data_IF_080778477887
#
_entry.id   IF_080778477887
#
_cell.length_a   1.000
_cell.length_b   1.000
_cell.length_c   1.000
_cell.angle_alpha   90.00
_cell.angle_beta   90.00
_cell.angle_gamma   90.00
#
_symmetry.space_group_name_H-M   'P 1'
#
loop_
_entity.id
_entity.type
_entity.pdbx_description
1 polymer ?
#
# COMPACT_ATOMS: atom_id res chain seq x y z
N UNK A 1 5.94 -35.86 52.81
CA UNK A 1 5.31 -34.22 53.08
C UNK A 1 5.88 -33.17 51.91
N UNK A 2 4.60 -32.34 52.63
CA UNK A 2 4.02 -32.17 50.53
C UNK A 2 3.99 -30.24 50.72
N UNK A 3 3.65 -29.55 49.37
CA UNK A 3 2.29 -29.74 48.82
C UNK A 3 2.34 -29.11 47.27
N UNK A 4 1.80 -29.86 46.94
CA UNK A 4 1.31 -29.79 45.85
C UNK A 4 -0.19 -28.76 46.20
N UNK A 5 -0.86 -27.63 45.08
CA UNK A 5 -2.41 -27.58 45.03
C UNK A 5 -3.14 -27.83 43.84
N UNK A 6 -3.59 -29.37 44.09
CA UNK A 6 -4.80 -28.86 43.06
C UNK A 6 -5.89 -28.09 43.57
N UNK A 7 -6.95 -27.75 42.90
CA UNK A 7 -7.97 -26.84 42.70
C UNK A 7 -8.19 -26.06 42.32
N UNK A 8 -8.41 -25.37 41.09
CA UNK A 8 -9.47 -25.99 40.20
C UNK A 8 -10.89 -25.31 40.61
N UNK A 9 -10.95 -24.26 40.18
CA UNK A 9 -12.45 -23.28 39.82
C UNK A 9 -12.15 -22.69 38.53
N UNK A 10 -12.30 -23.52 37.08
CA UNK A 10 -13.48 -23.11 36.80
C UNK A 10 -14.18 -22.08 36.32
N UNK A 11 -13.61 -21.54 35.44
CA UNK A 11 -13.78 -20.25 34.73
C UNK A 11 -13.93 -20.31 33.18
N UNK A 12 -14.58 -21.63 32.61
CA UNK A 12 -15.17 -21.78 31.15
C UNK A 12 -15.58 -20.22 31.09
N UNK A 13 -14.70 -19.42 30.90
CA UNK A 13 -14.91 -17.64 29.72
C UNK A 13 -15.39 -18.90 28.35
N UNK A 14 -16.56 -19.08 28.46
CA UNK A 14 -16.91 -19.44 26.90
C UNK A 14 -17.28 -17.35 26.53
N UNK A 15 -16.37 -17.09 25.82
CA UNK A 15 -16.31 -15.90 25.06
C UNK A 15 -16.79 -16.85 24.03
N UNK A 16 -17.71 -16.56 23.79
CA UNK A 16 -18.97 -16.67 23.00
C UNK A 16 -18.81 -15.12 22.13
N UNK A 17 -17.87 -15.60 21.15
CA UNK A 17 -17.50 -14.41 20.19
C UNK A 17 -18.85 -14.30 19.53
N UNK A 18 -19.53 -13.31 19.74
CA UNK A 18 -20.54 -13.25 18.79
C UNK A 18 -20.03 -12.32 18.01
N UNK A 19 -20.31 -13.82 16.77
CA UNK A 19 -19.85 -13.48 15.38
C UNK A 19 -21.12 -12.23 15.11
N UNK A 20 -20.76 -11.09 14.82
CA UNK A 20 -21.40 -10.07 14.18
C UNK A 20 -21.21 -10.53 12.42
N UNK A 21 -22.09 -11.25 12.24
CA UNK A 21 -22.88 -11.14 11.12
C UNK A 21 -23.49 -10.01 10.87
N UNK A 22 -23.24 -9.15 9.84
CA UNK A 22 -24.55 -7.57 9.95
C UNK A 22 -25.65 -8.62 9.09
N UNK A 23 -26.62 -8.77 9.99
CA UNK A 23 -27.57 -9.19 9.38
C UNK A 23 -28.75 -8.84 8.68
N UNK A 24 -28.66 -8.33 7.53
CA UNK A 24 -30.10 -7.85 7.28
C UNK A 24 -30.84 -8.94 6.56
N UNK A 25 -32.23 -9.08 7.59
CA UNK A 25 -33.55 -9.78 7.42
C UNK A 25 -34.82 -8.46 6.69
N UNK A 26 -34.27 -9.14 5.36
CA UNK A 26 -35.68 -8.64 4.97
C UNK A 26 -36.74 -9.75 5.02
N UNK A 27 -37.55 -8.86 6.04
CA UNK A 27 -38.48 -9.34 6.84
C UNK A 27 -40.04 -8.31 6.36
N UNK A 28 -40.09 -8.36 5.28
CA UNK A 28 -41.55 -8.11 4.61
C UNK A 28 -43.08 -9.07 5.23
N UNK A 29 -42.58 -9.78 6.70
CA UNK A 29 -43.61 -10.75 7.48
C UNK A 29 -44.15 -9.99 8.36
N UNK A 30 -45.81 -9.60 8.10
CA UNK A 30 -46.44 -9.74 9.47
C UNK A 30 -47.63 -11.16 8.54
N UNK A 31 -48.10 -11.78 9.88
CA UNK A 31 -48.96 -12.98 9.19
C UNK A 31 -50.26 -13.03 9.29
N UNK A 32 -50.64 -12.42 8.28
CA UNK A 32 -52.64 -12.25 7.86
C UNK A 32 -52.49 -12.51 6.23
N UNK A 33 -52.80 -13.60 6.21
CA UNK A 33 -54.09 -14.14 5.06
C UNK A 33 -53.77 -14.27 3.68
N UNK A 34 -53.29 -15.85 3.13
CA UNK A 34 -53.81 -16.30 1.94
C UNK A 34 -53.64 -15.14 0.41
N UNK A 35 -52.13 -15.32 0.17
CA UNK A 35 -52.19 -15.15 -1.08
C UNK A 35 -51.31 -15.84 -1.82
N UNK A 36 -51.37 -16.60 -3.00
CA UNK A 36 -50.25 -17.57 -3.54
C UNK A 36 -49.76 -17.01 -4.59
N UNK A 37 -49.32 -15.89 -4.80
CA UNK A 37 -48.61 -14.80 -5.85
C UNK A 37 -47.49 -13.70 -5.39
N UNK A 38 -46.96 -14.14 -4.07
CA UNK A 38 -45.74 -13.51 -3.76
C UNK A 38 -44.23 -13.31 -4.64
N UNK A 39 -44.51 -12.57 -5.25
CA UNK A 39 -42.79 -12.47 -6.20
C UNK A 39 -41.86 -12.43 -5.53
N UNK A 40 -40.78 -13.30 -5.20
CA UNK A 40 -39.93 -12.79 -4.81
C UNK A 40 -38.62 -11.65 -5.37
N UNK A 41 -38.42 -11.26 -4.11
CA UNK A 41 -37.49 -9.99 -4.51
C UNK A 41 -36.47 -9.96 -4.03
N UNK A 42 -35.59 -9.86 -5.09
CA UNK A 42 -33.80 -10.16 -4.34
C UNK A 42 -33.47 -8.20 -4.60
N UNK A 43 -32.47 -7.97 -3.27
CA UNK A 43 -32.35 -6.50 -3.42
C UNK A 43 -31.13 -6.50 -4.63
N UNK A 44 -31.94 -4.97 -5.30
CA UNK A 44 -31.19 -4.76 -6.48
C UNK A 44 -29.59 -4.59 -6.02
N UNK A 45 -29.22 -4.02 -4.48
CA UNK A 45 -27.87 -3.58 -4.17
C UNK A 45 -27.51 -4.74 -2.39
N UNK A 46 -26.65 -5.55 -2.84
CA UNK A 46 -26.28 -5.99 -1.32
C UNK A 46 -24.83 -5.52 -0.93
N UNK A 47 -24.55 -5.32 0.23
CA UNK A 47 -23.47 -4.89 1.11
C UNK A 47 -22.69 -6.41 1.17
N UNK A 48 -21.12 -5.35 1.00
CA UNK A 48 -20.40 -6.18 1.00
C UNK A 48 -20.09 -7.37 1.96
N UNK A 49 -19.87 -8.75 2.26
CA UNK A 49 -19.77 -9.54 3.31
C UNK A 49 -20.79 -9.21 4.65
N UNK A 50 -22.40 -9.58 3.87
CA UNK A 50 -23.63 -9.58 4.60
C UNK A 50 -23.71 -10.71 3.98
N UNK A 51 -24.59 -11.64 5.17
CA UNK A 51 -25.60 -12.56 4.47
C UNK A 51 -27.10 -12.08 4.55
N UNK A 52 -27.52 -12.74 3.40
CA UNK A 52 -28.28 -12.69 3.19
C UNK A 52 -29.62 -13.69 3.03
N UNK A 53 -30.93 -13.39 3.84
CA UNK A 53 -31.47 -14.54 4.38
C UNK A 53 -33.18 -14.61 3.58
N UNK A 54 -33.23 -15.50 2.81
CA UNK A 54 -34.79 -15.51 2.28
C UNK A 54 -35.17 -16.66 2.69
N UNK A 55 -36.71 -16.53 1.57
CA UNK A 55 -37.73 -18.11 2.08
C UNK A 55 -37.55 -19.05 0.80
N UNK A 56 -37.56 -20.07 0.52
CA UNK A 56 -38.15 -20.49 -0.33
C UNK A 56 -39.26 -21.57 -0.01
N UNK A 57 -40.75 -21.62 -0.58
CA UNK A 57 -41.35 -23.01 0.01
C UNK A 57 -41.01 -23.99 -0.97
N UNK A 58 -40.64 -23.46 -2.01
CA UNK A 58 -39.98 -25.25 -2.57
C UNK A 58 -38.60 -25.40 -2.65
N UNK A 59 -37.95 -26.72 -2.71
CA UNK A 59 -36.49 -26.96 -3.18
C UNK A 59 -36.21 -26.55 -4.05
N UNK A 60 -34.94 -25.57 -4.00
CA UNK A 60 -34.22 -24.86 -5.41
C UNK A 60 -32.68 -24.92 -5.34
N UNK A 61 -31.87 -25.04 -6.55
CA UNK A 61 -30.71 -24.46 -6.58
C UNK A 61 -30.09 -23.68 -6.97
N UNK A 62 -29.68 -22.41 -5.67
CA UNK A 62 -29.72 -21.55 -6.39
C UNK A 62 -28.16 -21.22 -6.21
N UNK A 63 -27.86 -20.36 -7.34
CA UNK A 63 -26.10 -20.13 -7.94
C UNK A 63 -26.16 -18.43 -8.23
N UNK A 64 -25.03 -18.17 -7.45
CA UNK A 64 -24.74 -16.02 -7.61
C UNK A 64 -23.57 -16.35 -8.43
N UNK A 65 -23.65 -16.14 -9.93
CA UNK A 65 -22.37 -15.71 -10.86
C UNK A 65 -22.36 -14.50 -10.75
N UNK A 66 -20.36 -14.40 -11.27
CA UNK A 66 -20.07 -13.31 -11.95
C UNK A 66 -19.36 -13.16 -12.64
N UNK A 67 -19.59 -12.62 -14.20
CA UNK A 67 -18.97 -12.74 -15.40
C UNK A 67 -18.60 -14.10 -16.09
N UNK A 68 -19.87 -14.73 -15.85
CA UNK A 68 -20.31 -16.10 -16.57
C UNK A 68 -19.79 -17.29 -15.28
N UNK A 69 -18.93 -17.07 -13.98
CA UNK A 69 -18.06 -18.25 -13.22
C UNK A 69 -19.19 -17.89 -12.23
N UNK A 70 -19.47 -18.75 -11.66
CA UNK A 70 -19.95 -19.88 -10.53
C UNK A 70 -19.07 -19.19 -9.37
N UNK A 71 -19.73 -18.05 -8.44
CA UNK A 71 -19.37 -18.04 -6.98
C UNK A 71 -19.46 -18.10 -6.20
N UNK A 72 -20.80 -18.87 -6.15
CA UNK A 72 -21.37 -19.73 -4.76
C UNK A 72 -22.54 -20.46 -5.59
N UNK A 73 -22.33 -21.69 -4.84
CA UNK A 73 -23.66 -22.74 -5.18
C UNK A 73 -24.30 -23.17 -3.91
N UNK A 74 -25.64 -23.34 -3.69
CA UNK A 74 -26.32 -23.65 -2.27
C UNK A 74 -27.51 -24.57 -3.22
N UNK A 75 -28.22 -25.34 -1.85
CA UNK A 75 -29.19 -26.36 -2.07
C UNK A 75 -30.06 -25.48 -1.06
N UNK A 76 -30.96 -24.62 -1.57
CA UNK A 76 -32.23 -24.24 -0.63
C UNK A 76 -33.66 -24.88 -0.61
N UNK A 77 -34.32 -24.73 0.85
CA UNK A 77 -35.33 -25.27 0.71
C UNK A 77 -35.77 -24.48 2.77
N UNK A 78 -37.00 -23.99 2.85
CA UNK A 78 -37.65 -23.42 3.37
C UNK A 78 -36.45 -21.95 3.97
N UNK A 79 -36.21 -21.30 4.72
CA UNK A 79 -35.94 -20.64 5.19
C UNK A 79 -34.02 -20.98 5.00
N UNK A 80 -33.49 -19.99 4.02
CA UNK A 80 -31.84 -20.44 3.91
C UNK A 80 -31.50 -18.93 4.01
N UNK A 81 -29.95 -19.07 4.24
CA UNK A 81 -29.20 -17.86 4.27
C UNK A 81 -28.13 -18.18 3.02
N UNK A 82 -27.98 -16.87 2.62
CA UNK A 82 -26.90 -16.82 1.66
C UNK A 82 -25.19 -16.46 2.05
N UNK A 83 -24.82 -17.04 2.37
CA UNK A 83 -23.29 -16.88 3.13
C UNK A 83 -23.11 -15.92 2.58
N UNK A 84 -22.10 -14.81 3.62
CA UNK A 84 -21.82 -13.59 2.92
C UNK A 84 -20.49 -13.83 2.13
N UNK A 85 -19.59 -14.24 2.21
CA UNK A 85 -18.57 -15.16 1.13
C UNK A 85 -18.93 -14.74 -0.21
N UNK A 86 -20.35 -14.97 -0.69
CA UNK A 86 -20.93 -14.91 -1.86
C UNK A 86 -20.82 -13.78 -2.51
N UNK A 87 -20.72 -12.75 -2.00
CA UNK A 87 -20.58 -11.31 -2.13
C UNK A 87 -19.33 -10.31 -1.40
N UNK A 88 -17.80 -11.41 -2.15
CA UNK A 88 -16.38 -11.14 -1.78
C UNK A 88 -15.94 -9.53 -2.19
N UNK A 89 -16.82 -9.48 -3.23
CA UNK A 89 -16.10 -7.67 -3.93
C UNK A 89 -17.24 -7.44 -4.77
N UNK A 90 -16.84 -6.12 -4.70
CA UNK A 90 -17.74 -5.09 -5.20
C UNK A 90 -17.63 -5.20 -6.75
N UNK A 91 -19.03 -5.37 -7.48
CA UNK A 91 -19.59 -5.73 -9.14
C UNK A 91 -20.95 -4.86 -9.23
N UNK A 92 -21.22 -4.81 -9.90
CA UNK A 92 -22.48 -4.25 -10.74
C UNK A 92 -23.11 -5.53 -11.50
N UNK A 93 -22.25 -6.77 -11.65
CA UNK A 93 -22.43 -7.62 -12.79
C UNK A 93 -22.38 -8.83 -12.37
N UNK A 94 -22.82 -9.05 -11.16
CA UNK A 94 -23.58 -10.13 -10.05
C UNK A 94 -24.28 -10.79 -10.64
N UNK A 95 -24.84 -11.89 -10.67
CA UNK A 95 -26.18 -12.37 -11.31
C UNK A 95 -27.08 -13.60 -9.99
N UNK A 96 -27.92 -13.40 -10.01
CA UNK A 96 -28.63 -14.69 -9.45
C UNK A 96 -29.65 -15.21 -10.32
N UNK A 97 -29.37 -16.68 -10.16
CA UNK A 97 -29.69 -17.78 -10.46
C UNK A 97 -30.78 -19.08 -9.42
N UNK A 98 -31.85 -19.49 -10.08
CA UNK A 98 -32.78 -20.39 -9.42
C UNK A 98 -33.08 -21.29 -10.24
N UNK A 99 -32.57 -22.38 -9.86
CA UNK A 99 -32.51 -23.48 -10.90
C UNK A 99 -32.11 -23.59 -12.35
N UNK A 100 -31.28 -22.79 -12.98
CA UNK A 100 -30.38 -22.42 -13.65
C UNK A 100 -31.29 -21.07 -14.76
N UNK A 101 -32.10 -20.40 -14.32
CA UNK A 101 -33.01 -19.31 -15.05
C UNK A 101 -32.23 -18.26 -14.14
N UNK A 102 -32.39 -17.48 -14.82
CA UNK A 102 -31.66 -15.80 -14.46
C UNK A 102 -32.96 -15.13 -13.35
N UNK A 103 -33.09 -14.83 -12.54
CA UNK A 103 -34.16 -14.06 -11.90
C UNK A 103 -33.72 -12.57 -11.83
N UNK A 104 -32.59 -12.39 -11.41
CA UNK A 104 -32.06 -10.61 -11.36
C UNK A 104 -30.78 -10.55 -11.04
N UNK A 105 -30.22 -9.53 -12.24
CA UNK A 105 -29.02 -8.70 -12.07
C UNK A 105 -28.89 -7.90 -10.48
N UNK A 106 -28.03 -7.86 -10.10
CA UNK A 106 -27.83 -6.84 -8.85
C UNK A 106 -26.45 -6.35 -8.71
N UNK A 107 -26.48 -5.56 -7.88
CA UNK A 107 -24.73 -4.75 -7.86
C UNK A 107 -24.86 -5.32 -5.70
N UNK A 108 -22.91 -5.62 -5.87
CA UNK A 108 -22.49 -6.00 -4.72
C UNK A 108 -21.66 -4.16 -4.77
N UNK A 109 -21.71 -3.81 -3.30
CA UNK A 109 -21.56 -2.67 -3.10
C UNK A 109 -20.45 -2.76 -1.45
N UNK A 110 -19.97 -1.65 -1.59
CA UNK A 110 -19.05 -1.00 -0.43
C UNK A 110 -19.22 -0.22 0.28
N UNK A 111 -20.23 0.29 1.21
CA UNK A 111 -20.86 1.10 1.75
C UNK A 111 -20.19 1.34 2.96
N UNK A 112 -18.82 1.02 3.42
CA UNK A 112 -17.37 1.29 4.92
C UNK A 112 -16.17 1.01 4.20
N UNK A 113 -15.30 2.19 4.91
CA UNK A 113 -14.03 1.61 4.33
C UNK A 113 -13.74 0.80 6.03
N UNK A 114 -13.20 -0.44 5.86
CA UNK A 114 -12.65 -1.55 6.08
C UNK A 114 -11.61 -1.23 6.92
N UNK A 115 -10.80 -0.38 6.85
CA UNK A 115 -9.24 0.27 7.18
C UNK A 115 -9.29 1.80 7.57
N UNK A 116 -8.24 1.97 8.48
CA UNK A 116 -7.89 3.39 8.49
C UNK A 116 -6.25 3.72 7.57
N UNK A 117 -6.16 4.10 6.98
CA UNK A 117 -5.10 4.62 6.03
C UNK A 117 -4.73 6.03 6.26
N UNK A 118 -3.19 6.51 6.69
CA UNK A 118 -3.13 7.46 6.86
C UNK A 118 -2.97 8.79 5.60
N UNK A 119 -3.43 9.87 5.70
CA UNK A 119 -3.81 10.10 4.27
C UNK A 119 -2.15 10.87 3.68
N UNK A 120 -1.52 11.16 4.64
CA UNK A 120 -0.21 12.18 4.57
C UNK A 120 1.09 11.32 5.55
N UNK A 121 1.29 10.14 4.88
CA UNK A 121 2.31 9.65 5.42
C UNK A 121 3.46 10.48 5.01
N UNK A 122 4.86 10.41 5.88
CA UNK A 122 6.00 10.77 5.97
C UNK A 122 6.57 10.42 5.32
N UNK A 123 7.71 10.53 4.60
CA UNK A 123 8.84 10.26 3.99
C UNK A 123 9.46 9.28 4.88
N UNK A 124 10.23 8.07 4.29
CA UNK A 124 10.82 7.21 4.81
C UNK A 124 10.78 6.69 6.44
N UNK A 125 8.90 6.59 6.33
CA UNK A 125 8.73 6.35 7.76
C UNK A 125 7.51 5.28 7.61
N UNK A 126 7.61 4.46 9.06
CA UNK A 126 6.85 3.39 8.93
C UNK A 126 5.50 3.76 8.91
N UNK A 127 4.37 2.94 8.27
CA UNK A 127 2.95 2.91 7.76
C UNK A 127 2.21 1.57 8.62
N UNK A 128 1.45 2.21 9.39
CA UNK A 128 1.05 0.97 10.09
C UNK A 128 -0.95 1.29 9.47
N UNK A 129 -1.57 -0.01 9.25
CA UNK A 129 -2.41 -0.26 8.66
C UNK A 129 -3.36 -1.41 9.66
N UNK A 130 -4.27 -0.29 10.34
CA UNK A 130 -5.62 -1.10 11.14
C UNK A 130 -6.67 -1.47 10.35
N UNK A 131 -7.56 -2.73 10.23
CA UNK A 131 -8.31 -2.98 9.87
C UNK A 131 -9.73 -3.09 10.87
N UNK A 132 -10.42 -3.15 10.42
CA UNK A 132 -11.80 -3.53 11.28
C UNK A 132 -12.33 -4.93 11.25
N UNK A 133 -11.72 -5.75 11.87
CA UNK A 133 -12.58 -7.76 11.68
C UNK A 133 -13.35 -7.65 11.50
N UNK A 134 -13.96 -7.00 12.36
CA UNK A 134 -15.69 -7.61 12.59
C UNK A 134 -17.01 -7.55 11.27
N UNK A 135 -15.98 -6.86 9.87
CA UNK A 135 -16.47 -6.73 9.08
C UNK A 135 -16.28 -7.93 7.87
N UNK A 136 -15.74 -8.48 7.84
CA UNK A 136 -15.18 -9.37 7.23
C UNK A 136 -15.63 -10.82 7.37
N UNK A 137 -16.19 -11.30 6.05
CA UNK A 137 -16.26 -12.83 6.35
C UNK A 137 -15.39 -13.77 6.85
N UNK A 138 -15.98 -14.80 7.38
CA UNK A 138 -14.38 -16.15 7.56
C UNK A 138 -14.24 -16.85 6.12
N UNK A 139 -13.22 -17.79 6.03
CA UNK A 139 -13.00 -18.61 4.95
C UNK A 139 -12.36 -17.22 3.89
N UNK A 140 -12.35 -15.97 4.04
CA UNK A 140 -11.90 -15.00 2.72
C UNK A 140 -10.25 -15.28 2.89
N UNK A 141 -9.57 -15.17 1.40
CA UNK A 141 -8.56 -15.45 1.12
C UNK A 141 -7.77 -14.06 1.10
N UNK A 142 -7.58 -12.93 2.08
CA UNK A 142 -7.31 -11.96 1.78
C UNK A 142 -6.29 -11.55 1.90
N UNK A 143 -5.55 -10.58 0.98
CA UNK A 143 -4.13 -10.07 0.69
C UNK A 143 -4.44 -8.58 0.62
N UNK A 144 -3.11 -7.49 1.29
CA UNK A 144 -2.57 -6.28 0.92
C UNK A 144 -1.89 -6.38 0.08
N UNK A 145 -2.05 -5.70 -1.14
CA UNK A 145 -0.87 -5.25 -2.26
C UNK A 145 -0.84 -3.75 -1.69
N UNK A 146 0.52 -3.25 -1.94
CA UNK A 146 1.12 -2.25 -1.59
C UNK A 146 1.69 -1.96 -3.15
N UNK A 147 0.78 -0.61 -3.68
CA UNK A 147 1.27 -0.28 -5.24
C UNK A 147 1.59 0.67 -5.24
N UNK A 148 2.78 1.20 -6.21
CA UNK A 148 3.78 1.97 -5.95
C UNK A 148 3.58 2.67 -7.77
N UNK A 149 3.55 4.38 -8.32
CA UNK A 149 3.54 4.90 -9.39
C UNK A 149 4.62 5.73 -9.32
N UNK A 150 5.59 6.24 -10.50
CA UNK A 150 5.82 7.32 -10.33
C UNK A 150 5.82 8.69 -10.53
N UNK A 151 4.51 8.73 -10.97
CA UNK A 151 3.89 9.86 -12.17
C UNK A 151 3.63 10.95 -10.65
N UNK A 152 4.37 11.73 -10.55
CA UNK A 152 3.84 12.44 -9.62
C UNK A 152 3.20 13.50 -9.83
N UNK A 153 3.15 13.98 -11.03
CA UNK A 153 2.35 15.16 -11.90
C UNK A 153 0.90 14.27 -12.39
N UNK A 154 0.58 13.48 -12.58
CA UNK A 154 -0.55 12.94 -13.31
C UNK A 154 -1.69 13.60 -12.20
N UNK A 155 -2.37 14.66 -13.26
CA UNK A 155 -3.98 15.13 -12.65
C UNK A 155 -4.50 14.37 -12.74
N UNK A 156 -4.73 13.31 -13.26
CA UNK A 156 -5.89 11.65 -13.48
C UNK A 156 -5.50 10.95 -12.54
N UNK A 157 -5.72 10.39 -11.33
CA UNK A 157 -5.25 9.14 -11.01
C UNK A 157 -5.79 7.96 -11.62
N UNK A 158 -6.65 7.82 -12.84
CA UNK A 158 -6.86 6.54 -13.55
C UNK A 158 -6.14 6.29 -14.79
N UNK A 159 -4.84 7.05 -14.53
CA UNK A 159 -4.29 7.03 -15.73
C UNK A 159 -2.76 6.61 -15.31
N UNK A 160 -2.33 6.59 -13.63
CA UNK A 160 -1.57 5.98 -13.43
C UNK A 160 -1.65 4.76 -13.53
N UNK A 161 -0.39 4.25 -14.33
CA UNK A 161 0.08 2.84 -14.51
C UNK A 161 1.20 2.67 -13.06
N UNK A 162 1.10 1.55 -12.13
CA UNK A 162 1.15 1.30 -10.90
C UNK A 162 1.99 -0.41 -11.15
N UNK A 163 2.65 -0.57 -10.13
CA UNK A 163 3.26 -1.73 -10.19
C UNK A 163 3.31 -2.21 -8.54
N UNK A 164 3.25 -3.62 -8.80
CA UNK A 164 2.89 -4.32 -7.23
C UNK A 164 4.38 -4.53 -6.88
N UNK A 165 4.63 -3.63 -5.51
CA UNK A 165 5.72 -3.32 -4.55
C UNK A 165 6.04 -4.36 -3.85
N UNK A 166 4.49 -4.98 -3.11
CA UNK A 166 4.47 -6.07 -2.20
C UNK A 166 3.18 -6.32 -2.15
N UNK A 167 2.77 -7.86 -1.56
CA UNK A 167 1.70 -8.64 -1.10
C UNK A 167 2.19 -9.22 0.21
N UNK A 168 1.56 -8.56 0.80
CA UNK A 168 1.34 -9.46 2.43
C UNK A 168 -0.34 -10.41 2.54
N UNK A 169 -0.16 -11.63 3.50
CA UNK A 169 -1.52 -12.01 3.79
C UNK A 169 -1.80 -10.81 4.45
N UNK A 170 -3.46 -10.87 4.97
CA UNK A 170 -4.29 -9.58 5.25
C UNK A 170 -3.75 -10.56 7.19
N UNK A 171 -3.74 -9.22 7.75
CA UNK A 171 -3.81 -9.47 9.71
C UNK A 171 -4.34 -8.45 9.67
N UNK A 172 -4.62 -8.32 11.58
CA UNK A 172 -5.02 -7.75 12.11
C UNK A 172 -4.77 -6.05 11.89
N UNK A 173 -3.49 -5.74 12.25
CA UNK A 173 -2.92 -4.78 12.09
C UNK A 173 -1.45 -4.92 10.88
N UNK A 174 -1.30 -4.23 10.32
CA UNK A 174 -0.60 -4.97 9.27
C UNK A 174 0.50 -3.54 9.12
N UNK A 175 1.67 -3.71 9.41
CA UNK A 175 2.79 -2.56 9.19
C UNK A 175 3.85 -2.67 8.31
N UNK A 176 3.94 -1.77 7.18
CA UNK A 176 4.79 -0.99 6.29
C UNK A 176 6.13 -0.95 6.61
N UNK A 177 6.74 -1.27 6.46
CA UNK A 177 8.44 -0.82 6.73
C UNK A 177 8.71 0.08 6.12
N UNK A 178 9.72 1.34 6.82
CA UNK A 178 9.73 2.50 5.80
C UNK A 178 10.31 2.78 5.25
N UNK A 179 11.37 2.21 4.28
CA UNK A 179 11.90 1.50 3.16
C UNK A 179 10.97 1.56 2.04
N UNK A 180 9.80 1.11 1.60
CA UNK A 180 9.03 1.38 0.83
C UNK A 180 8.40 2.45 0.52
N UNK A 181 8.55 3.70 1.84
CA UNK A 181 8.13 4.92 1.16
C UNK A 181 9.11 6.10 1.29
N UNK A 182 10.49 5.28 1.28
CA UNK A 182 11.27 6.27 0.85
C UNK A 182 11.31 6.82 -0.29
N UNK A 183 10.81 6.19 -1.60
CA UNK A 183 11.14 6.74 -2.70
C UNK A 183 9.72 7.66 -2.73
N UNK A 184 10.56 8.84 -3.44
CA UNK A 184 8.87 9.95 -3.73
C UNK A 184 8.46 9.41 -5.35
N UNK A 185 6.96 9.58 -5.33
CA UNK A 185 5.82 9.15 -6.02
C UNK A 185 4.56 8.79 -5.36
N UNK A 186 3.54 8.26 -5.78
CA UNK A 186 2.25 7.69 -6.01
C UNK A 186 2.65 6.94 -5.21
N UNK A 187 1.76 6.23 -4.47
CA UNK A 187 1.55 4.71 -3.65
C UNK A 187 -0.15 4.86 -3.36
N UNK A 188 -0.70 3.87 -3.67
CA UNK A 188 -2.20 3.34 -2.53
C UNK A 188 -1.87 1.63 -2.31
N UNK A 189 -2.58 1.42 -1.44
CA UNK A 189 -3.07 0.05 -0.62
C UNK A 189 -4.04 -1.07 -1.22
N UNK A 190 -3.72 -2.03 -1.85
CA UNK A 190 -5.30 -2.55 -2.19
C UNK A 190 -5.70 -3.61 -1.49
N UNK A 191 -6.99 -3.99 -0.65
CA UNK A 191 -7.08 -4.98 -0.32
C UNK A 191 -8.20 -5.69 -1.02
N UNK A 192 -7.41 -7.49 -1.69
CA UNK A 192 -7.68 -8.06 -2.21
C UNK A 192 -8.43 -9.49 -1.71
N UNK A 193 -9.13 -10.11 -2.87
CA UNK A 193 -9.32 -11.30 -2.63
C UNK A 193 -9.17 -12.13 -3.51
N UNK A 194 -8.14 -12.77 -3.46
CA UNK A 194 -7.92 -13.69 -4.64
C UNK A 194 -7.05 -12.83 -5.80
N UNK A 195 -7.89 -12.67 -7.21
CA UNK A 195 -7.80 -11.90 -8.28
C UNK A 195 -8.51 -10.42 -7.96
N UNK A 196 -9.72 -10.52 -7.15
CA UNK A 196 -10.53 -9.30 -7.12
C UNK A 196 -10.13 -8.48 -6.08
N UNK A 197 -10.61 -7.11 -6.03
CA UNK A 197 -10.19 -5.96 -5.69
C UNK A 197 -11.49 -5.62 -4.99
N UNK A 198 -11.02 -5.67 -3.51
CA UNK A 198 -12.49 -5.40 -2.30
C UNK A 198 -12.34 -3.99 -2.63
N UNK A 199 -11.17 -2.88 -2.14
CA UNK A 199 -11.03 -1.89 -1.62
C UNK A 199 -9.81 -0.86 -1.90
N UNK A 200 -9.68 0.15 -2.60
CA UNK A 200 -8.27 0.35 -2.74
C UNK A 200 -8.35 1.95 -2.26
N UNK A 201 -7.63 2.28 -1.74
CA UNK A 201 -7.33 3.52 -0.39
C UNK A 201 -6.67 4.84 -1.17
N UNK A 202 -7.28 5.81 -0.54
CA UNK A 202 -6.58 7.30 -1.66
C UNK A 202 -5.61 7.28 -1.73
N UNK A 203 -5.32 7.65 -2.99
CA UNK A 203 -3.83 8.12 -3.45
C UNK A 203 -2.66 8.80 -2.71
N UNK A 204 -2.16 7.77 -1.85
CA UNK A 204 -0.61 8.52 -0.79
C UNK A 204 0.40 9.46 -1.61
N UNK A 205 0.47 10.28 -1.58
CA UNK A 205 2.05 10.99 -2.51
C UNK A 205 2.94 11.43 -1.45
N UNK A 206 3.98 10.77 -1.50
CA UNK A 206 5.22 10.84 -0.88
C UNK A 206 6.27 11.49 -1.77
N UNK A 207 6.34 13.11 -1.01
CA UNK A 207 7.40 14.26 -1.97
C UNK A 207 8.86 13.62 -1.47
N UNK A 208 9.31 14.18 -2.12
CA UNK A 208 11.10 13.70 -2.02
C UNK A 208 11.34 14.01 -0.47
N UNK A 209 11.99 13.28 -0.25
CA UNK A 209 12.85 13.59 1.69
C UNK A 209 14.27 14.20 1.16
N UNK A 210 13.98 15.51 2.30
CA UNK A 210 15.15 16.17 2.73
C UNK A 210 16.34 15.36 3.73
N UNK A 211 15.13 14.27 3.68
CA UNK A 211 16.17 13.62 4.91
C UNK A 211 17.97 12.92 4.86
N UNK A 212 18.06 13.07 3.50
CA UNK A 212 19.59 12.99 2.59
C UNK A 212 20.06 14.21 1.88
N UNK A 213 20.69 14.75 2.89
CA UNK A 213 20.98 16.16 2.58
C UNK A 213 23.11 16.05 2.59
N UNK A 214 23.40 16.46 1.81
CA UNK A 214 25.49 16.73 1.11
C UNK A 214 25.59 17.78 2.84
N UNK A 215 26.60 17.50 3.74
CA UNK A 215 26.98 18.76 4.10
C UNK A 215 27.79 19.11 3.45
N UNK A 216 28.22 20.01 3.25
CA UNK A 216 29.80 20.40 2.95
C UNK A 216 30.04 21.29 4.07
N UNK A 217 31.25 21.40 4.75
CA UNK A 217 31.71 21.93 6.08
C UNK A 217 32.13 23.53 5.46
N UNK A 218 31.98 24.17 4.54
CA UNK A 218 32.80 25.14 3.77
C UNK A 218 31.97 25.11 2.35
N UNK A 219 31.87 26.40 1.75
CA UNK A 219 31.23 26.70 0.73
C UNK A 219 32.51 26.88 -0.44
N UNK A 220 33.58 26.70 0.08
CA UNK A 220 34.60 26.57 -1.30
C UNK A 220 35.74 25.61 -0.60
N UNK A 221 36.43 24.80 -1.57
CA UNK A 221 37.40 24.15 -1.86
C UNK A 221 38.71 24.38 -1.20
N UNK A 222 39.31 25.46 -2.03
CA UNK A 222 40.42 26.15 -1.93
C UNK A 222 40.19 27.08 -1.26
N UNK A 223 41.42 27.99 -0.70
CA UNK A 223 42.63 26.60 -0.12
C UNK A 223 42.90 25.69 1.16
N UNK A 224 41.49 25.41 1.54
CA UNK A 224 41.30 25.04 2.74
C UNK A 224 41.33 23.11 2.40
N UNK A 225 41.25 22.19 1.30
CA UNK A 225 41.72 21.43 0.94
C UNK A 225 43.15 21.32 0.71
N UNK A 226 44.00 20.46 1.79
CA UNK A 226 45.29 20.27 1.71
C UNK A 226 45.65 18.52 1.08
N UNK A 227 44.68 18.08 1.70
CA UNK A 227 45.02 16.06 1.56
C UNK A 227 44.17 15.52 1.59
N UNK A 228 42.38 15.96 1.77
CA UNK A 228 41.26 15.58 1.67
C UNK A 228 40.10 16.59 1.75
N UNK A 229 39.15 16.67 0.71
CA UNK A 229 38.00 16.54 1.42
C UNK A 229 36.70 16.14 1.68
N UNK A 230 36.71 16.19 2.47
CA UNK A 230 35.07 15.25 3.48
C UNK A 230 34.14 16.20 2.91
N UNK A 231 33.38 15.02 2.15
CA UNK A 231 32.06 15.71 2.21
C UNK A 231 31.03 14.44 2.87
N UNK A 232 30.26 15.08 3.74
CA UNK A 232 29.10 14.47 4.92
C UNK A 232 27.82 14.18 4.45
N UNK A 233 27.08 13.50 4.88
CA UNK A 233 25.48 13.57 4.20
C UNK A 233 24.87 13.30 6.05
N UNK A 234 23.21 13.67 5.63
CA UNK A 234 22.78 13.26 6.97
C UNK A 234 22.33 11.64 6.95
N UNK A 235 21.93 11.14 7.93
CA UNK A 235 21.46 10.06 8.30
C UNK A 235 20.09 9.45 7.97
N UNK A 236 19.70 8.15 6.98
CA UNK A 236 18.47 8.19 7.17
C UNK A 236 17.67 7.03 8.57
N UNK A 237 16.70 7.17 8.88
CA UNK A 237 16.64 6.92 9.93
C UNK A 237 16.36 5.29 9.86
N UNK A 238 15.72 4.72 8.26
CA UNK A 238 15.86 3.84 7.97
C UNK A 238 16.93 3.28 6.82
N UNK A 239 17.04 2.02 6.85
CA UNK A 239 17.84 1.27 5.91
C UNK A 239 16.73 0.40 4.86
N UNK A 240 17.54 1.13 3.59
CA UNK A 240 16.57 1.05 2.10
C UNK A 240 17.31 -0.30 1.47
N UNK A 241 17.05 -1.48 1.99
CA UNK A 241 17.57 -2.55 1.42
C UNK A 241 17.33 -2.28 -0.37
N UNK A 242 18.08 -2.97 -1.13
CA UNK A 242 17.76 -2.34 -2.67
C UNK A 242 18.12 -1.28 -3.36
N UNK A 243 18.68 -1.02 -3.09
CA UNK A 243 19.05 0.74 -3.77
C UNK A 243 20.59 -0.06 -3.46
N UNK A 244 21.54 0.87 -4.39
CA UNK A 244 22.63 1.20 -4.65
C UNK A 244 23.25 2.60 -4.37
N UNK A 245 23.51 3.56 -3.49
CA UNK A 245 23.85 4.67 -3.50
C UNK A 245 24.99 4.65 -4.40
N UNK A 246 25.66 5.88 -4.97
CA UNK A 246 26.63 6.50 -5.17
C UNK A 246 26.57 8.14 -5.31
N UNK A 247 28.00 8.70 -4.84
CA UNK A 247 27.90 10.00 -5.00
C UNK A 247 28.93 10.33 -6.38
N UNK A 248 28.43 11.38 -7.12
CA UNK A 248 28.57 11.80 -8.36
C UNK A 248 28.95 13.30 -8.68
N UNK A 249 30.27 13.44 -9.07
CA UNK A 249 30.86 14.78 -8.95
C UNK A 249 31.29 15.01 -10.13
N UNK A 250 30.48 16.44 -10.20
CA UNK A 250 29.94 17.40 -11.79
C UNK A 250 30.78 18.76 -11.06
N UNK A 251 32.00 19.01 -13.13
CA UNK A 251 32.69 19.94 -12.16
C UNK A 251 31.54 21.33 -13.36
N UNK A 252 32.00 22.31 -12.66
CA UNK A 252 30.94 23.62 -13.42
C UNK A 252 31.88 24.64 -13.99
N UNK A 253 32.05 24.91 -15.14
CA UNK A 253 33.27 25.77 -15.66
C UNK A 253 33.15 27.13 -15.39
N UNK A 254 33.75 27.86 -15.63
CA UNK A 254 33.80 29.17 -15.19
C UNK A 254 32.82 29.98 -16.13
N UNK A 255 31.64 30.54 -15.98
CA UNK A 255 30.81 31.63 -16.67
C UNK A 255 29.24 30.50 -17.20
N UNK A 256 29.33 29.23 -16.73
CA UNK A 256 28.32 28.27 -16.68
C UNK A 256 27.66 28.00 -15.71
N UNK A 257 26.50 27.35 -16.01
CA UNK A 257 25.62 26.85 -14.86
C UNK A 257 26.24 24.94 -15.13
N UNK A 258 24.91 24.64 -13.73
CA UNK A 258 24.86 23.49 -13.41
C UNK A 258 25.00 22.13 -14.64
N UNK A 259 23.80 22.89 -15.33
CA UNK A 259 23.55 22.38 -16.41
C UNK A 259 24.32 21.96 -17.92
N UNK A 260 25.20 22.54 -17.61
CA UNK A 260 26.64 22.57 -18.51
C UNK A 260 27.90 21.67 -17.90
N UNK A 261 27.73 21.19 -16.87
CA UNK A 261 28.57 20.29 -16.05
C UNK A 261 29.38 19.30 -16.90
N UNK A 262 30.39 19.30 -16.58
CA UNK A 262 31.19 17.83 -16.62
C UNK A 262 30.94 16.81 -15.52
N UNK A 263 30.59 15.52 -16.00
CA UNK A 263 30.74 14.48 -15.22
C UNK A 263 32.25 14.15 -15.22
N UNK A 264 32.29 14.21 -13.95
CA UNK A 264 34.38 13.92 -13.33
C UNK A 264 34.13 12.37 -12.92
N UNK A 265 33.79 12.05 -11.77
CA UNK A 265 33.77 10.39 -11.11
C UNK A 265 32.84 10.30 -10.32
N UNK A 266 32.51 8.60 -10.30
CA UNK A 266 31.71 8.32 -9.17
C UNK A 266 32.10 7.40 -8.25
N UNK A 267 31.39 7.33 -7.14
CA UNK A 267 31.80 6.53 -5.60
C UNK A 267 30.70 6.08 -5.45
N UNK A 268 30.75 4.62 -5.02
CA UNK A 268 29.44 3.50 -4.49
C UNK A 268 29.57 4.40 -3.46
N UNK A 269 28.87 4.39 -2.32
CA UNK A 269 28.74 5.19 -0.99
C UNK A 269 27.72 4.33 -0.15
N UNK A 270 27.90 3.70 1.31
CA UNK A 270 26.99 3.28 1.86
C UNK A 270 26.88 4.52 2.60
N UNK A 271 25.72 4.31 2.71
CA UNK A 271 24.74 5.66 3.43
C UNK A 271 24.58 5.58 5.32
N UNK A 272 25.03 4.49 5.63
CA UNK A 272 25.53 4.55 7.26
C UNK A 272 27.44 4.86 7.46
N UNK A 273 28.42 5.09 6.49
CA UNK A 273 29.38 6.03 6.81
C UNK A 273 28.87 7.10 7.09
N UNK A 274 28.39 7.55 6.54
CA UNK A 274 28.32 9.32 7.04
C UNK A 274 29.09 10.02 6.09
N UNK A 275 30.01 9.65 5.40
CA UNK A 275 31.00 10.41 4.68
C UNK A 275 32.31 9.78 3.55
N UNK A 276 32.44 10.47 2.93
CA UNK A 276 33.33 10.00 1.61
C UNK A 276 34.49 11.27 1.33
N UNK A 277 35.38 10.71 1.76
CA UNK A 277 37.31 11.61 1.74
C UNK A 277 37.84 11.92 0.47
N UNK A 278 37.79 12.41 -0.53
CA UNK A 278 37.96 12.36 -2.12
C UNK A 278 39.60 13.17 -1.59
N UNK A 279 40.34 12.58 -2.54
CA UNK A 279 41.85 13.62 -2.14
C UNK A 279 41.50 15.02 -3.30
N UNK A 280 42.38 15.96 -2.60
CA UNK A 280 42.12 17.35 -3.15
C UNK A 280 42.49 17.41 -4.28
N UNK A 281 43.66 16.41 -4.93
CA UNK A 281 44.27 16.54 -6.09
C UNK A 281 43.48 16.37 -7.52
N UNK A 282 41.73 15.99 -7.19
CA UNK A 282 40.36 15.93 -8.08
C UNK A 282 40.14 16.93 -8.54
N UNK A 283 40.55 17.79 -7.88
CA UNK A 283 39.36 19.47 -7.63
C UNK A 283 40.51 20.31 -8.33
N UNK A 284 40.25 21.11 -9.51
CA UNK A 284 41.09 21.80 -10.39
C UNK A 284 40.16 23.76 -9.94
N UNK A 285 41.25 24.42 -10.12
CA UNK A 285 41.16 25.84 -10.13
C UNK A 285 40.69 26.58 -11.04
N UNK A 286 40.51 25.48 -12.67
CA UNK A 286 39.71 26.14 -13.54
C UNK A 286 38.49 25.75 -14.04
N UNK A 287 37.93 24.98 -13.49
CA UNK A 287 36.34 25.27 -12.58
C UNK A 287 36.03 26.26 -11.37
N UNK A 288 34.98 26.51 -11.94
CA UNK A 288 34.27 27.58 -10.75
C UNK A 288 33.56 26.84 -9.96
N UNK A 289 33.18 25.59 -9.67
CA UNK A 289 32.33 25.08 -8.87
C UNK A 289 32.39 23.19 -8.75
N UNK A 290 32.73 22.62 -7.95
CA UNK A 290 32.35 21.49 -8.10
C UNK A 290 31.09 20.97 -7.20
N UNK A 291 29.69 19.90 -8.12
CA UNK A 291 28.62 20.30 -7.71
C UNK A 291 29.17 17.85 -6.83
N UNK A 292 28.25 17.86 -5.88
CA UNK A 292 28.10 16.33 -5.56
C UNK A 292 26.91 16.13 -5.29
N UNK A 293 26.50 15.07 -5.87
CA UNK A 293 24.86 14.49 -6.26
C UNK A 293 24.94 13.07 -5.28
N UNK A 294 24.02 12.95 -4.69
CA UNK A 294 23.14 11.33 -4.16
C UNK A 294 22.47 11.32 -4.92
N UNK A 295 22.95 10.30 -5.54
CA UNK A 295 21.45 9.07 -6.51
C UNK A 295 21.71 7.64 -5.43
N UNK A 296 20.51 7.11 -5.81
CA UNK A 296 20.08 5.96 -5.86
C UNK A 296 19.55 5.01 -7.08
N UNK A 297 20.71 3.64 -6.85
CA UNK A 297 19.97 3.24 -7.86
C UNK A 297 19.04 1.65 -7.70
N UNK A 298 18.29 1.05 -7.82
CA UNK A 298 17.32 -0.08 -8.04
C UNK A 298 17.67 -0.92 -8.65
N UNK A 299 18.21 -1.81 -7.91
CA UNK A 299 18.69 -3.06 -8.31
C UNK A 299 17.90 -4.35 -9.80
N UNK A 300 16.16 -3.63 -9.38
CA UNK A 300 15.65 -4.35 -10.11
C UNK A 300 14.64 -3.71 -11.18
N UNK A 301 15.22 -2.67 -11.46
CA UNK A 301 15.16 -1.84 -12.71
C UNK A 301 16.23 -0.77 -13.40
N UNK A 302 17.58 -1.01 -12.46
CA UNK A 302 18.75 0.10 -12.86
C UNK A 302 17.79 1.56 -13.44
N UNK A 303 17.32 1.98 -12.35
CA UNK A 303 16.14 3.11 -11.94
C UNK A 303 17.43 4.02 -11.39
N UNK A 304 17.42 5.24 -11.41
CA UNK A 304 18.19 6.45 -10.91
C UNK A 304 17.51 7.36 -10.28
N UNK A 305 17.34 7.82 -8.95
CA UNK A 305 16.53 8.81 -8.32
C UNK A 305 17.84 9.65 -7.31
N UNK A 306 17.39 11.15 -7.59
CA UNK A 306 18.24 11.64 -6.83
C UNK A 306 17.66 11.97 -5.73
N UNK A 307 18.77 12.32 -4.60
CA UNK A 307 18.45 12.51 -3.57
C UNK A 307 18.75 13.68 -2.95
N UNK A 308 19.96 14.34 -3.29
CA UNK A 308 20.50 15.57 -2.64
C UNK A 308 21.79 16.09 -4.00
N UNK A 309 21.79 17.38 -4.15
CA UNK A 309 22.89 17.89 -5.15
C UNK A 309 23.28 18.78 -3.71
N UNK A 310 24.84 19.20 -4.10
CA UNK A 310 25.33 20.16 -3.53
C UNK A 310 26.44 21.06 -4.04
N UNK A 311 26.89 22.29 -4.15
CA UNK A 311 27.73 22.27 -4.83
C UNK A 311 28.81 23.01 -3.74
N UNK A 312 30.34 22.92 -3.88
CA UNK A 312 31.43 24.03 -3.25
C UNK A 312 31.88 24.85 -4.62
N UNK A 313 32.24 26.21 -4.59
CA UNK A 313 33.04 26.97 -5.04
C UNK A 313 34.80 26.01 -5.19
N UNK A 314 35.43 26.09 -6.52
CA UNK A 314 36.89 25.61 -6.53
C UNK A 314 37.96 27.04 -5.66
N UNK A 315 37.50 27.87 -5.75
CA UNK A 315 38.13 28.92 -4.81
C UNK A 315 37.44 30.21 -4.32
N UNK A 316 37.89 30.90 -3.10
CA UNK A 316 37.07 32.08 -2.53
C UNK A 316 37.14 33.04 -3.04
N UNK A 317 36.93 33.42 -4.63
CA UNK A 317 37.39 34.19 -5.46
C UNK A 317 36.03 34.74 -6.10
N UNK A 318 34.97 34.92 -5.41
CA UNK A 318 33.92 35.98 -6.06
C UNK A 318 32.89 36.63 -4.78
#
# INVERSE_FOLDING_TARGET
MPNIPLWLTLFILLLVTTNVSITVSISNYSPKSNDSSRKFTFPQKVSLFTAVHFHTSQASFLRIRYLNQSICSLNIMGNATIPCKCFAFPSDQYELLIDNKLITKFAVISSQEFWNVPKDPIPCKSLQIDFNHNYFCTELNLTVRLQFSLEINSKKENDLKFTNELEVPYKKSITFSCYHFCLPGIYRIALINGDSIIQVSKTLRIAPTEKISILLSRPHIFPHCLDYLKIMWTNLSCAIPNLEFKMRIFAVPEGFNFEQSYYVEEYDIDLSQQALELPCYQFDIIYAQFCFQIVSIQKATARFNEWSLKCAYAENCK
#
